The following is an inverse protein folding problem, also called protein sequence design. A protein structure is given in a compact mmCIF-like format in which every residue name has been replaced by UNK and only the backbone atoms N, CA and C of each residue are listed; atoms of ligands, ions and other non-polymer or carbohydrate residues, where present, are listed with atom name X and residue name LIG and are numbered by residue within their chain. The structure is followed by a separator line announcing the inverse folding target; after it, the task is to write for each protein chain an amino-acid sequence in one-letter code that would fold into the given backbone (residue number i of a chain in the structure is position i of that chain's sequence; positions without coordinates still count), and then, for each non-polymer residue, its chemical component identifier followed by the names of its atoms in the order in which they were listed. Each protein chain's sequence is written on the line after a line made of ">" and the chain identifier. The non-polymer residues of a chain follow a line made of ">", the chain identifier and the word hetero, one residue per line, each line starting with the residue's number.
data_IF_043825217522
#
_entry.id   IF_043825217522
#
_cell.length_a   1.000
_cell.length_b   1.000
_cell.length_c   1.000
_cell.angle_alpha   90.00
_cell.angle_beta   90.00
_cell.angle_gamma   90.00
#
_symmetry.space_group_name_H-M   'P 1'
#
loop_
_entity.id
_entity.type
_entity.pdbx_description
1 polymer ?
#
# COMPACT_ATOMS: atom_id res chain seq x y z
N UNK A 1 -23.87 -56.75 15.38
CA UNK A 1 -24.63 -55.32 15.89
C UNK A 1 -24.38 -54.45 15.21
N UNK A 2 -25.14 -53.89 14.39
CA UNK A 2 -25.28 -53.22 13.56
C UNK A 2 -25.66 -51.15 13.91
N UNK A 3 -24.39 -50.94 13.97
CA UNK A 3 -24.32 -49.43 14.17
C UNK A 3 -24.10 -49.09 12.82
N UNK A 4 -25.32 -48.55 12.77
CA UNK A 4 -26.00 -47.77 11.38
C UNK A 4 -26.20 -46.71 12.01
N UNK A 5 -26.03 -45.42 11.90
CA UNK A 5 -26.78 -44.16 12.46
C UNK A 5 -28.53 -44.25 11.46
N UNK A 6 -29.51 -43.83 11.97
CA UNK A 6 -30.72 -44.18 11.58
C UNK A 6 -31.24 -42.58 10.92
N UNK A 7 -31.47 -42.66 9.57
CA UNK A 7 -31.63 -41.28 8.85
C UNK A 7 -32.53 -40.22 9.45
N UNK A 8 -32.96 -40.41 10.59
CA UNK A 8 -33.83 -39.53 11.52
C UNK A 8 -32.25 -38.68 12.47
N UNK A 9 -31.21 -39.83 13.14
CA UNK A 9 -30.02 -39.05 13.68
C UNK A 9 -29.22 -38.45 12.16
N UNK A 10 -29.36 -38.73 11.43
CA UNK A 10 -28.48 -38.04 10.11
C UNK A 10 -29.05 -36.97 10.24
N UNK A 11 -30.34 -36.79 9.90
CA UNK A 11 -30.53 -35.35 9.96
C UNK A 11 -31.16 -34.72 11.09
N UNK A 12 -31.04 -35.23 12.03
CA UNK A 12 -31.04 -34.41 13.16
C UNK A 12 -29.51 -34.06 13.55
N UNK A 13 -28.63 -34.52 12.95
CA UNK A 13 -26.68 -33.74 13.06
C UNK A 13 -26.71 -32.56 11.97
N UNK A 14 -27.85 -32.97 10.97
CA UNK A 14 -27.75 -32.14 9.88
C UNK A 14 -28.88 -30.57 10.19
N UNK A 15 -29.49 -30.62 11.44
CA UNK A 15 -30.48 -29.59 11.37
C UNK A 15 -30.07 -29.15 12.72
N UNK A 16 -29.30 -29.91 13.29
CA UNK A 16 -28.89 -29.58 14.69
C UNK A 16 -28.01 -28.00 14.82
N UNK A 17 -28.74 -26.81 13.80
CA UNK A 17 -28.43 -25.76 13.75
C UNK A 17 -29.47 -24.53 13.64
N UNK A 18 -31.09 -25.15 14.27
CA UNK A 18 -31.97 -24.26 14.96
C UNK A 18 -32.87 -24.79 15.78
N UNK A 19 -32.75 -24.52 16.99
CA UNK A 19 -33.63 -24.45 18.12
C UNK A 19 -32.96 -23.94 19.47
N UNK A 20 -32.85 -22.53 19.10
CA UNK A 20 -33.37 -21.90 20.08
C UNK A 20 -34.04 -20.12 20.35
N UNK A 21 -35.52 -20.20 20.47
CA UNK A 21 -36.04 -19.07 20.13
C UNK A 21 -36.46 -18.21 21.22
N UNK A 22 -35.18 -17.55 21.34
CA UNK A 22 -35.50 -16.99 22.47
C UNK A 22 -35.39 -15.30 22.86
N UNK A 23 -35.49 -14.07 22.53
CA UNK A 23 -35.21 -12.50 22.75
C UNK A 23 -34.27 -13.00 23.50
N UNK A 24 -33.27 -11.91 23.13
CA UNK A 24 -32.41 -10.99 24.01
C UNK A 24 -31.25 -10.51 22.64
N UNK A 25 -31.08 -9.11 21.93
CA UNK A 25 -30.10 -8.83 21.61
C UNK A 25 -28.91 -8.60 22.19
N UNK A 26 -28.16 -9.06 22.28
CA UNK A 26 -27.01 -9.43 22.54
C UNK A 26 -26.07 -9.39 21.07
N UNK A 27 -25.19 -8.43 20.83
CA UNK A 27 -24.20 -8.81 19.57
C UNK A 27 -23.41 -10.05 19.93
N UNK A 28 -24.40 -10.74 19.14
CA UNK A 28 -22.76 -11.87 18.65
C UNK A 28 -21.64 -11.28 18.22
N UNK A 29 -21.04 -11.58 18.95
CA UNK A 29 -19.32 -11.15 18.95
C UNK A 29 -19.03 -12.61 18.22
N UNK A 30 -19.19 -13.27 16.86
CA UNK A 30 -18.63 -14.01 16.07
C UNK A 30 -17.29 -13.61 15.98
N UNK A 31 -16.18 -15.01 17.08
CA UNK A 31 -15.08 -14.81 17.10
C UNK A 31 -14.14 -14.68 15.64
N UNK A 32 -14.43 -14.04 14.65
CA UNK A 32 -13.78 -13.84 13.30
C UNK A 32 -12.42 -14.18 13.16
N UNK A 33 -12.05 -15.18 12.77
CA UNK A 33 -10.65 -15.64 12.35
C UNK A 33 -10.60 -15.71 11.28
N UNK A 34 -9.23 -15.66 10.17
CA UNK A 34 -8.79 -15.80 9.31
C UNK A 34 -8.03 -16.98 9.56
N UNK A 35 -7.86 -18.10 8.32
CA UNK A 35 -7.13 -18.98 7.78
C UNK A 35 -5.99 -18.78 7.94
N UNK A 36 -4.77 -19.70 7.93
CA UNK A 36 -3.63 -20.01 8.29
C UNK A 36 -3.48 -19.17 6.54
N UNK A 37 -3.85 -20.09 5.17
CA UNK A 37 -3.66 -19.74 3.98
C UNK A 37 -4.34 -18.48 3.81
N UNK A 38 -5.30 -17.71 4.36
CA UNK A 38 -6.12 -16.45 4.24
C UNK A 38 -4.62 -15.53 4.89
N UNK A 39 -4.04 -15.55 5.95
CA UNK A 39 -2.92 -14.86 6.81
C UNK A 39 -1.56 -14.61 5.43
N UNK A 40 -1.26 -15.64 5.25
CA UNK A 40 -0.15 -16.11 4.33
C UNK A 40 -0.36 -15.57 2.98
N UNK A 41 -1.62 -15.35 2.25
CA UNK A 41 -2.21 -14.99 0.85
C UNK A 41 -1.80 -13.29 1.37
N UNK A 42 -2.73 -12.73 2.46
CA UNK A 42 -2.91 -11.65 2.80
C UNK A 42 -1.34 -10.88 2.79
N UNK A 43 -0.91 -11.55 3.27
CA UNK A 43 0.61 -11.63 3.96
C UNK A 43 1.41 -11.35 2.62
N UNK A 44 1.32 -12.37 1.48
CA UNK A 44 2.33 -12.00 0.12
C UNK A 44 1.58 -10.84 -0.32
N UNK A 45 0.58 -10.54 -0.66
CA UNK A 45 -0.06 -9.70 -1.40
C UNK A 45 0.65 -8.24 -1.05
N UNK A 46 0.58 -8.15 0.63
CA UNK A 46 0.70 -6.69 1.29
C UNK A 46 2.69 -6.85 1.11
N UNK A 47 3.27 -7.38 0.84
CA UNK A 47 4.53 -7.47 0.61
C UNK A 47 4.76 -7.51 -0.51
N UNK A 48 4.51 -7.34 -1.70
CA UNK A 48 4.49 -7.17 -3.18
C UNK A 48 4.07 -5.87 -3.33
N UNK A 49 3.09 -5.51 -2.40
CA UNK A 49 2.43 -4.38 -2.75
C UNK A 49 3.20 -3.05 -2.28
N UNK A 50 3.39 -3.32 -1.41
CA UNK A 50 4.50 -2.68 -0.35
C UNK A 50 6.12 -2.16 -0.53
N UNK A 51 6.45 -2.96 -1.49
CA UNK A 51 7.67 -3.25 -1.48
C UNK A 51 7.84 -2.21 -2.83
N UNK A 52 6.95 -2.42 -4.08
CA UNK A 52 7.01 -1.46 -4.54
C UNK A 52 6.75 -0.12 -4.21
N UNK A 53 5.76 0.06 -3.14
CA UNK A 53 5.18 1.41 -2.22
C UNK A 53 6.60 1.79 -1.50
N UNK A 54 7.43 1.48 -0.97
CA UNK A 54 8.82 1.41 -1.01
C UNK A 54 9.79 2.16 -1.52
N UNK A 55 9.74 1.76 -2.75
CA UNK A 55 10.51 2.04 -3.84
C UNK A 55 10.01 3.72 -4.30
N UNK A 56 9.18 4.25 -4.30
CA UNK A 56 8.45 5.47 -5.05
C UNK A 56 8.06 6.02 -3.39
N UNK A 57 8.40 5.78 -2.47
CA UNK A 57 8.52 6.73 -0.98
C UNK A 57 10.03 6.91 -1.45
N UNK A 58 10.99 5.73 -1.17
CA UNK A 58 12.35 6.21 -1.21
C UNK A 58 12.77 7.38 -2.78
N UNK A 59 11.82 7.57 -4.13
CA UNK A 59 12.89 8.24 -4.82
C UNK A 59 11.61 9.60 -4.32
N UNK A 60 10.87 9.80 -3.65
CA UNK A 60 9.75 10.70 -2.79
C UNK A 60 10.76 11.54 -1.84
N UNK A 61 11.13 10.78 -1.44
CA UNK A 61 12.16 11.39 -0.01
C UNK A 61 13.66 11.55 -0.55
N UNK A 62 14.21 10.81 -1.46
CA UNK A 62 15.48 10.77 -1.75
C UNK A 62 16.47 10.29 -0.70
N UNK A 63 15.63 9.27 0.06
CA UNK A 63 16.66 8.51 0.85
C UNK A 63 16.02 6.82 0.48
N UNK A 64 17.00 6.03 1.08
CA UNK A 64 16.78 4.38 1.06
C UNK A 64 15.80 4.33 1.69
N UNK A 65 14.76 3.77 1.42
CA UNK A 65 13.42 3.19 1.92
C UNK A 65 13.28 1.89 2.00
N UNK A 66 13.14 0.97 3.20
CA UNK A 66 12.88 -0.60 3.46
C UNK A 66 11.89 -0.74 3.69
N UNK A 67 10.62 -1.68 3.47
CA UNK A 67 9.66 -2.10 3.83
C UNK A 67 9.83 -3.98 4.21
N UNK A 68 9.89 -4.38 5.39
CA UNK A 68 10.06 -5.56 5.51
C UNK A 68 8.49 -6.43 5.31
N UNK A 69 8.92 -8.24 4.79
CA UNK A 69 8.20 -8.92 5.09
C UNK A 69 6.80 -8.78 6.22
N UNK A 70 5.08 -8.45 5.78
CA UNK A 70 4.93 -7.89 7.63
C UNK A 70 3.98 -9.73 7.75
N UNK A 71 3.72 -8.83 9.07
CA UNK A 71 3.16 -10.09 10.40
C UNK A 71 1.38 -9.41 9.96
N UNK A 72 0.90 -10.70 9.65
CA UNK A 72 -0.98 -10.89 9.39
C UNK A 72 -1.13 -10.73 11.31
N UNK A 73 -1.86 -10.26 11.91
CA UNK A 73 -2.04 -10.44 12.94
C UNK A 73 -4.00 -9.84 13.36
N UNK A 74 -4.19 -10.04 14.77
CA UNK A 74 -5.71 -9.05 15.13
C UNK A 74 -5.11 -8.40 16.11
N UNK A 75 -5.97 -7.33 16.23
CA UNK A 75 -6.19 -6.64 16.86
C UNK A 75 -7.76 -5.75 17.76
N UNK A 76 -7.32 -5.12 18.69
CA UNK A 76 -8.65 -4.35 19.10
C UNK A 76 -8.38 -3.01 19.46
N UNK A 77 -9.11 -2.20 19.28
CA UNK A 77 -9.29 -0.85 19.52
C UNK A 77 -8.33 -0.29 21.23
N UNK A 78 -8.34 -1.49 21.83
CA UNK A 78 -7.93 -1.17 23.03
C UNK A 78 -6.51 -1.68 23.03
N UNK A 79 -6.15 -2.48 22.62
CA UNK A 79 -4.69 -3.66 22.06
C UNK A 79 -3.74 -2.67 21.25
N UNK A 80 -4.42 -1.57 20.43
CA UNK A 80 -3.83 -0.61 19.62
C UNK A 80 -3.36 0.74 20.56
N UNK A 81 -4.38 1.13 21.52
CA UNK A 81 -3.94 2.35 22.49
C UNK A 81 -3.44 1.60 23.31
N UNK A 82 -2.96 0.61 24.01
CA UNK A 82 -1.39 0.26 24.94
C UNK A 82 -0.65 -0.01 23.94
N UNK A 83 -0.48 0.02 23.32
CA UNK A 83 0.80 -0.38 22.31
C UNK A 83 1.63 1.46 21.99
N UNK A 84 0.77 1.80 21.67
CA UNK A 84 1.35 3.69 21.90
C UNK A 84 1.33 4.46 22.99
N UNK A 85 2.60 5.59 23.36
CA UNK A 85 2.06 6.28 24.54
C UNK A 85 1.70 7.73 23.65
N UNK A 86 1.40 8.01 22.52
CA UNK A 86 1.73 9.06 22.37
C UNK A 86 0.51 8.84 21.17
N UNK A 87 0.32 10.37 20.31
CA UNK A 87 -0.92 10.19 19.02
C UNK A 87 -0.57 9.63 18.08
N UNK A 88 -0.87 9.07 17.18
CA UNK A 88 -0.51 8.54 16.05
C UNK A 88 -1.42 9.24 14.65
N UNK A 89 -0.75 9.26 13.37
CA UNK A 89 -1.23 9.64 11.79
C UNK A 89 -2.38 8.47 11.27
N UNK A 90 -3.68 8.71 11.36
CA UNK A 90 -4.47 7.62 10.73
C UNK A 90 -4.61 8.26 9.09
N UNK A 91 -4.03 7.54 8.78
CA UNK A 91 -4.50 7.55 6.88
C UNK A 91 -5.69 6.44 6.44
N UNK A 92 -6.96 7.34 6.16
CA UNK A 92 -8.02 6.51 5.67
C UNK A 92 -8.10 6.34 4.19
N UNK A 93 -7.85 5.35 3.53
CA UNK A 93 -7.93 5.30 2.44
C UNK A 93 -9.32 4.02 2.13
N UNK A 94 -9.69 4.60 0.78
CA UNK A 94 -11.30 3.97 0.52
C UNK A 94 -10.82 2.75 -1.11
N UNK A 95 -10.49 2.05 -1.29
CA UNK A 95 -10.58 1.48 -2.62
C UNK A 95 -11.86 1.62 -3.62
N UNK A 96 -11.58 2.57 -4.65
CA UNK A 96 -12.84 2.72 -5.70
C UNK A 96 -13.02 1.78 -6.85
N UNK A 97 -12.17 0.80 -6.89
CA UNK A 97 -12.06 0.35 -7.63
C UNK A 97 -11.66 -1.54 -7.62
N UNK A 98 -11.85 -2.44 -7.54
CA UNK A 98 -11.44 -3.81 -7.92
C UNK A 98 -11.56 -4.34 -6.70
N UNK A 99 -11.04 -4.10 -5.98
CA UNK A 99 -11.59 -4.18 -4.19
C UNK A 99 -12.73 -3.19 -3.44
N UNK A 100 -13.68 -3.74 -2.77
CA UNK A 100 -14.43 -2.96 -1.80
C UNK A 100 -14.06 -3.20 -0.15
N UNK A 101 -13.60 -1.89 0.48
CA UNK A 101 -13.27 -1.30 1.95
C UNK A 101 -12.58 -0.58 1.77
N UNK A 102 -12.43 -0.55 2.93
CA UNK A 102 -11.23 0.38 3.40
C UNK A 102 -10.31 0.42 4.45
N UNK A 103 -8.86 1.01 3.78
CA UNK A 103 -8.00 0.51 4.83
C UNK A 103 -7.25 1.92 5.36
N UNK A 104 -6.94 1.18 6.98
CA UNK A 104 -5.92 2.67 7.79
C UNK A 104 -4.98 2.29 8.00
N UNK A 105 -4.43 3.07 7.16
CA UNK A 105 -2.74 3.13 7.43
C UNK A 105 -2.57 3.99 8.73
N UNK A 106 -1.90 3.11 9.61
CA UNK A 106 -0.92 3.99 10.73
C UNK A 106 0.09 4.15 11.13
N UNK A 107 0.41 5.57 11.16
CA UNK A 107 1.69 6.06 11.68
C UNK A 107 2.16 6.76 12.57
N UNK A 108 3.54 6.69 13.52
CA UNK A 108 3.82 7.32 14.54
C UNK A 108 3.84 8.72 14.51
N UNK A 109 3.54 9.41 14.90
CA UNK A 109 3.92 11.09 15.03
C UNK A 109 5.07 11.26 14.45
N UNK A 110 6.07 11.00 15.51
CA UNK A 110 7.48 11.67 15.08
C UNK A 110 8.14 10.90 13.74
N UNK A 111 7.63 9.43 13.18
CA UNK A 111 8.11 8.98 11.63
C UNK A 111 7.02 10.01 10.42
N UNK A 112 6.14 11.02 10.64
CA UNK A 112 5.68 11.83 10.33
C UNK A 112 6.12 13.23 9.92
N UNK A 113 7.09 13.59 11.34
CA UNK A 113 7.72 14.66 11.35
C UNK A 113 8.57 14.55 10.24
N UNK A 114 9.68 13.51 10.54
CA UNK A 114 10.61 13.28 9.86
C UNK A 114 10.44 13.10 7.96
N UNK A 115 9.48 12.56 7.98
CA UNK A 115 8.66 12.38 6.15
C UNK A 115 8.49 13.34 5.54
N UNK A 116 7.44 14.38 6.58
CA UNK A 116 7.48 15.57 6.08
C UNK A 116 8.62 16.57 5.97
N UNK A 117 9.17 16.66 6.83
CA UNK A 117 10.49 17.03 6.68
C UNK A 117 11.32 16.72 5.30
N UNK A 118 11.69 15.66 5.26
CA UNK A 118 12.38 15.35 3.97
C UNK A 118 11.59 15.43 2.98
N UNK A 119 10.29 15.86 2.55
CA UNK A 119 9.52 15.98 1.52
C UNK A 119 9.36 17.40 1.13
N UNK A 120 9.54 18.40 2.31
CA UNK A 120 9.88 19.86 2.16
C UNK A 120 11.54 19.92 2.10
N UNK A 121 12.13 19.34 1.84
CA UNK A 121 13.96 19.07 1.63
C UNK A 121 14.87 19.36 2.74
N UNK A 122 14.02 19.37 3.87
CA UNK A 122 14.84 19.05 5.17
C UNK A 122 16.00 17.80 5.15
N UNK A 123 17.07 17.68 6.39
CA UNK A 123 17.78 16.52 6.37
C UNK A 123 17.11 15.28 7.51
N UNK A 124 15.90 15.73 8.03
CA UNK A 124 14.88 14.65 8.86
C UNK A 124 15.15 14.83 10.19
N UNK A 125 15.62 16.02 10.89
CA UNK A 125 15.97 16.47 12.48
C UNK A 125 15.02 17.51 12.47
N UNK A 126 14.21 16.74 13.33
CA UNK A 126 12.55 17.59 14.17
C UNK A 126 12.77 17.01 15.18
N UNK A 127 11.78 18.49 15.83
CA UNK A 127 11.39 18.54 17.27
C UNK A 127 10.18 17.85 17.20
N UNK A 128 10.62 17.17 18.22
CA UNK A 128 9.24 16.50 18.65
C UNK A 128 8.16 17.16 19.88
N UNK A 129 8.62 18.45 20.31
CA UNK A 129 8.19 18.85 21.47
C UNK A 129 6.99 19.98 20.13
N UNK A 130 7.25 19.84 18.76
CA UNK A 130 6.42 20.70 17.84
C UNK A 130 5.05 20.07 17.68
N UNK A 131 3.85 20.53 17.71
CA UNK A 131 2.31 19.56 17.11
C UNK A 131 2.68 19.80 15.60
N UNK A 132 1.80 18.40 15.71
CA UNK A 132 1.66 18.34 14.03
C UNK A 132 0.41 19.17 13.89
N UNK A 133 0.89 20.10 12.97
CA UNK A 133 -0.31 20.80 11.88
C UNK A 133 -0.50 20.38 10.86
N UNK A 134 -1.79 21.28 10.34
CA UNK A 134 -2.06 20.97 8.92
C UNK A 134 -1.24 20.93 7.69
N UNK A 135 0.01 21.18 7.66
CA UNK A 135 0.97 20.95 6.79
C UNK A 135 1.59 20.08 6.56
N UNK A 136 2.17 19.59 8.00
CA UNK A 136 2.17 17.74 8.07
C UNK A 136 1.12 16.91 7.53
N UNK A 137 0.14 17.03 8.21
CA UNK A 137 -1.31 16.43 7.57
C UNK A 137 -1.57 16.15 6.16
N UNK A 138 -1.24 17.30 5.59
CA UNK A 138 -0.87 17.15 4.31
C UNK A 138 -0.18 16.76 3.60
N UNK A 139 0.97 16.65 3.67
CA UNK A 139 2.18 16.89 2.81
C UNK A 139 2.38 14.81 4.02
N UNK A 140 2.19 14.34 4.58
CA UNK A 140 2.17 12.97 5.04
C UNK A 140 0.86 12.44 3.38
N UNK A 141 -0.17 12.84 3.84
CA UNK A 141 -1.56 12.61 2.98
C UNK A 141 -0.85 12.51 1.69
N UNK A 142 0.05 13.33 0.84
CA UNK A 142 0.63 13.67 -0.42
C UNK A 142 1.80 12.41 -0.66
N UNK A 143 2.70 12.06 0.23
CA UNK A 143 3.25 11.31 0.55
C UNK A 143 3.36 9.98 0.34
N UNK A 144 1.76 9.41 0.92
CA UNK A 144 1.22 8.09 1.42
C UNK A 144 0.32 7.79 0.17
N UNK A 145 -0.38 9.13 -0.43
CA UNK A 145 -0.85 8.99 -1.73
C UNK A 145 -0.42 8.59 -2.75
N UNK A 146 1.20 8.74 -3.06
CA UNK A 146 1.73 8.30 -3.80
C UNK A 146 2.05 6.83 -3.86
N UNK A 147 2.60 6.82 -2.34
CA UNK A 147 3.00 5.45 -1.66
C UNK A 147 1.43 4.20 -2.10
N UNK A 148 0.38 4.65 -2.03
CA UNK A 148 -0.25 3.79 -1.67
C UNK A 148 -0.78 3.60 -3.51
N UNK A 149 -0.99 4.44 -4.21
CA UNK A 149 -1.18 4.61 -5.93
C UNK A 149 -0.19 3.64 -6.50
N UNK A 150 1.11 3.62 -6.08
CA UNK A 150 2.26 2.25 -6.35
C UNK A 150 1.69 1.31 -5.97
N UNK A 151 1.44 1.25 -4.68
CA UNK A 151 0.59 -0.41 -4.00
C UNK A 151 -0.29 -0.59 -4.79
N UNK A 152 -1.37 -0.03 -5.22
CA UNK A 152 -2.20 -0.25 -5.95
C UNK A 152 -2.24 -0.95 -7.33
N UNK A 153 -1.58 -0.11 -8.14
CA UNK A 153 -0.91 -0.19 -9.48
C UNK A 153 -0.39 -1.89 -9.53
N UNK A 154 0.84 -1.95 -8.25
CA UNK A 154 1.15 -3.58 -8.06
C UNK A 154 0.36 -4.63 -8.04
N UNK A 155 -0.76 -4.29 -7.41
CA UNK A 155 -1.88 -5.41 -6.81
C UNK A 155 -2.23 -5.31 -8.09
N UNK A 156 -2.71 -4.49 -9.15
CA UNK A 156 -3.68 -4.63 -10.25
C UNK A 156 -3.17 -5.62 -10.98
N UNK A 157 -1.84 -5.58 -11.47
CA UNK A 157 -0.58 -6.19 -11.76
C UNK A 157 -1.15 -7.58 -11.63
N UNK A 158 -0.98 -7.91 -10.65
CA UNK A 158 -1.08 -9.02 -9.72
C UNK A 158 -1.64 -9.79 -10.16
N UNK A 159 -3.10 -9.15 -9.68
CA UNK A 159 -4.31 -9.53 -9.41
C UNK A 159 -4.97 -9.82 -11.36
N UNK A 160 -4.46 -9.44 -11.92
CA UNK A 160 -5.08 -9.17 -13.65
C UNK A 160 -6.11 -7.91 -13.38
N UNK A 161 -6.61 -7.32 -12.51
CA UNK A 161 -8.01 -6.76 -12.32
C UNK A 161 -7.10 -4.93 -11.58
N UNK A 162 -8.09 -4.12 -12.85
CA UNK A 162 -8.14 -2.79 -11.93
C UNK A 162 -8.41 -2.40 -10.30
N UNK A 163 -7.27 -1.95 -9.96
CA UNK A 163 -7.36 -1.53 -8.64
C UNK A 163 -7.27 0.07 -8.40
N UNK A 164 -7.74 0.89 -8.07
CA UNK A 164 -7.79 2.38 -7.88
C UNK A 164 -8.43 2.60 -6.55
N UNK A 165 -7.52 3.56 -5.55
CA UNK A 165 -7.71 4.01 -4.32
C UNK A 165 -8.20 5.75 -4.41
N UNK A 166 -9.13 5.90 -3.69
CA UNK A 166 -8.95 7.32 -3.23
C UNK A 166 -7.67 8.10 -2.67
N UNK A 167 -7.78 9.61 -2.93
CA UNK A 167 -6.75 10.03 -2.03
C UNK A 167 -7.02 9.76 -0.44
N UNK A 168 -5.62 9.21 0.19
CA UNK A 168 -5.76 9.19 1.68
C UNK A 168 -6.25 10.58 2.44
N UNK A 169 -6.91 10.35 3.59
CA UNK A 169 -7.10 11.01 4.60
C UNK A 169 -6.73 11.14 5.95
N UNK A 170 -5.66 12.07 5.96
CA UNK A 170 -4.93 11.96 7.58
C UNK A 170 -5.32 13.02 8.62
N UNK A 171 -5.61 11.94 9.56
CA UNK A 171 -5.82 12.42 10.67
C UNK A 171 -4.77 12.38 12.18
N UNK A 172 -4.44 13.37 13.01
CA UNK A 172 -3.72 13.26 14.33
C UNK A 172 -4.48 12.37 14.97
N UNK A 173 -4.57 11.31 15.46
CA UNK A 173 -5.33 10.93 16.58
C UNK A 173 -4.92 10.30 17.70
N UNK A 174 -5.36 11.15 18.84
CA UNK A 174 -5.24 10.54 20.10
C UNK A 174 -5.96 9.03 20.56
N UNK A 175 -4.98 8.27 21.06
CA UNK A 175 -5.43 7.11 20.87
C UNK A 175 -6.20 6.51 22.18
N UNK A 176 -6.10 7.39 23.11
CA UNK A 176 -6.84 7.95 24.65
C UNK A 176 -8.41 8.30 24.74
N UNK A 177 -8.43 8.63 23.44
CA UNK A 177 -10.04 9.32 23.32
C UNK A 177 -10.27 8.21 22.78
N UNK A 178 -11.93 8.29 23.21
CA UNK A 178 -12.88 7.19 22.39
C UNK A 178 -13.02 7.84 20.96
N UNK A 179 -13.00 6.27 20.31
CA UNK A 179 -13.38 6.39 18.73
C UNK A 179 -14.33 7.36 18.20
N UNK A 180 -15.67 7.21 19.15
CA UNK A 180 -16.94 8.10 18.32
C UNK A 180 -16.61 9.83 18.16
N UNK A 181 -15.11 10.28 19.08
CA UNK A 181 -15.04 11.43 19.05
C UNK A 181 -14.03 11.72 18.19
N UNK A 182 -13.27 10.78 17.51
CA UNK A 182 -12.40 11.03 16.10
C UNK A 182 -12.97 10.44 15.04
N UNK A 183 -14.27 10.44 14.28
CA UNK A 183 -15.16 10.30 13.38
C UNK A 183 -14.07 9.51 12.38
N UNK A 184 -13.95 7.86 13.16
CA UNK A 184 -12.97 6.69 12.27
C UNK A 184 -14.18 5.73 11.94
N UNK A 185 -13.61 4.87 11.13
CA UNK A 185 -14.12 3.89 10.43
C UNK A 185 -14.99 3.11 11.18
N UNK A 186 -16.39 2.79 11.25
CA UNK A 186 -16.36 1.71 12.33
C UNK A 186 -15.79 0.29 12.56
N UNK A 187 -15.66 -0.37 11.74
CA UNK A 187 -14.79 -1.25 11.83
C UNK A 187 -13.50 -1.70 12.99
N UNK A 188 -12.95 -0.30 13.54
CA UNK A 188 -12.05 -0.05 14.49
C UNK A 188 -13.13 -0.23 15.87
N UNK A 189 -14.59 -0.45 15.99
CA UNK A 189 -14.81 -0.59 17.46
C UNK A 189 -15.27 -2.13 17.60
N UNK A 190 -14.41 -2.82 15.91
CA UNK A 190 -14.30 -4.13 16.84
C UNK A 190 -13.22 -4.93 16.73
N UNK A 191 -13.12 -6.29 16.68
CA UNK A 191 -11.40 -6.57 16.30
C UNK A 191 -11.43 -6.61 14.35
N UNK A 192 -10.60 -6.35 14.53
CA UNK A 192 -9.71 -6.04 12.79
C UNK A 192 -8.68 -6.71 12.47
N UNK A 193 -8.28 -6.79 11.37
CA UNK A 193 -7.26 -7.48 10.47
C UNK A 193 -5.97 -6.34 10.92
N UNK A 194 -4.91 -6.79 11.70
CA UNK A 194 -3.34 -5.94 11.56
C UNK A 194 -2.70 -6.54 10.68
N UNK A 195 -2.06 -6.06 9.67
CA UNK A 195 -0.99 -5.83 8.81
C UNK A 195 0.27 -5.48 9.34
N UNK A 196 1.41 -5.76 9.55
CA UNK A 196 2.44 -4.74 10.10
C UNK A 196 3.69 -5.26 9.51
N UNK A 197 4.05 -3.80 8.82
CA UNK A 197 5.85 -4.04 8.28
C UNK A 197 6.65 -3.18 9.48
N UNK A 198 8.04 -3.71 9.33
CA UNK A 198 8.62 -2.33 9.79
C UNK A 198 9.23 -1.75 8.53
N UNK A 199 9.56 -1.14 9.07
CA UNK A 199 9.80 0.52 7.90
C UNK A 199 11.29 1.02 8.41
N UNK A 200 12.07 1.15 7.21
CA UNK A 200 12.95 2.04 7.49
C UNK A 200 13.63 3.10 6.44
N UNK A 201 13.93 4.40 7.22
CA UNK A 201 14.27 5.19 6.15
C UNK A 201 15.79 5.77 6.30
N UNK A 202 16.45 5.59 5.69
CA UNK A 202 18.13 5.64 5.96
C UNK A 202 17.99 5.49 7.04
N UNK A 203 18.87 6.27 7.88
CA UNK A 203 19.25 6.08 9.51
C UNK A 203 18.36 7.40 10.43
N UNK A 204 17.37 7.54 9.86
CA UNK A 204 16.77 8.40 10.63
C UNK A 204 15.12 8.05 11.60
N UNK A 205 14.64 7.09 10.46
CA UNK A 205 13.39 6.10 11.14
C UNK A 205 13.91 4.42 10.90
N UNK A 206 13.18 4.18 12.13
CA UNK A 206 13.41 2.23 12.71
C UNK A 206 12.10 2.26 13.21
N UNK A 207 10.74 1.79 12.09
CA UNK A 207 9.63 1.80 12.91
C UNK A 207 9.07 0.84 12.51
N UNK A 208 7.46 0.77 12.85
CA UNK A 208 6.35 -0.01 12.46
C UNK A 208 5.79 0.85 11.68
N UNK A 209 5.28 0.45 10.30
CA UNK A 209 4.14 0.71 9.58
C UNK A 209 3.04 -0.07 9.85
N UNK A 210 1.57 0.20 10.25
CA UNK A 210 0.60 -0.91 9.93
C UNK A 210 -0.60 -0.64 8.99
N UNK A 211 -0.88 -1.40 8.46
CA UNK A 211 -2.24 -1.30 7.88
C UNK A 211 -3.45 -1.99 8.92
N UNK A 212 -4.51 -1.83 8.77
CA UNK A 212 -5.59 -1.73 9.14
C UNK A 212 -6.80 -2.17 8.91
N UNK A 213 -7.73 -3.23 8.37
CA UNK A 213 -8.65 -4.11 7.73
C UNK A 213 -9.35 -4.15 8.61
N UNK A 214 -10.61 -3.98 7.90
CA UNK A 214 -11.94 -5.41 8.60
C UNK A 214 -11.96 -6.21 8.38
N UNK A 215 -12.44 -7.39 8.39
CA UNK A 215 -12.34 -9.01 8.33
C UNK A 215 -13.01 -9.02 6.46
N UNK A 216 -13.93 -8.76 6.90
CA UNK A 216 -14.79 -9.01 4.92
C UNK A 216 -13.84 -8.56 4.22
N UNK A 217 -13.24 -7.16 4.15
CA UNK A 217 -12.27 -6.77 3.25
C UNK A 217 -10.89 -7.64 2.86
N UNK A 218 -10.42 -8.18 4.14
CA UNK A 218 -9.42 -9.25 4.11
C UNK A 218 -9.84 -10.44 3.34
N UNK A 219 -10.86 -10.82 3.71
CA UNK A 219 -11.52 -12.35 3.24
C UNK A 219 -11.65 -12.03 1.45
N UNK A 220 -11.85 -10.68 1.25
CA UNK A 220 -12.22 -10.29 -0.44
C UNK A 220 -11.27 -9.97 -0.86
N UNK A 221 -10.15 -9.61 -0.56
CA UNK A 221 -8.70 -9.52 -0.54
C UNK A 221 -8.12 -10.86 -1.30
N UNK A 222 -8.25 -11.63 -0.02
CA UNK A 222 -7.75 -13.65 -0.50
C UNK A 222 -8.58 -13.95 -1.51
N UNK A 223 -10.11 -13.91 -1.64
CA UNK A 223 -10.61 -14.47 -2.86
C UNK A 223 -10.46 -13.50 -4.30
N UNK A 224 -10.09 -12.30 -4.29
CA UNK A 224 -9.55 -11.90 -5.46
C UNK A 224 -7.76 -12.76 -6.07
N UNK A 225 -7.34 -12.50 -4.75
CA UNK A 225 -5.31 -13.43 -4.87
C UNK A 225 -6.07 -14.83 -5.74
N UNK A 226 -6.79 -15.49 -4.87
CA UNK A 226 -6.53 -17.23 -5.39
C UNK A 226 -7.94 -17.18 -6.69
N UNK A 227 -8.48 -16.28 -6.86
CA UNK A 227 -9.11 -16.24 -7.89
C UNK A 227 -7.65 -16.07 -9.75
N UNK A 228 -7.09 -14.89 -9.15
CA UNK A 228 -5.73 -14.42 -10.14
C UNK A 228 -5.10 -15.44 -10.38
N UNK A 229 -4.70 -16.20 -8.91
CA UNK A 229 -3.78 -17.55 -9.08
C UNK A 229 -3.97 -18.56 -9.97
N UNK A 230 -5.41 -18.58 -10.35
CA UNK A 230 -6.06 -19.89 -11.01
C UNK A 230 -6.06 -19.30 -12.65
N UNK A 231 -6.47 -18.32 -12.80
CA UNK A 231 -6.48 -18.22 -13.97
C UNK A 231 -4.83 -18.48 -14.92
N UNK A 232 -3.60 -17.59 -13.87
CA UNK A 232 -2.36 -18.07 -14.49
C UNK A 232 -2.21 -19.40 -14.70
N UNK A 233 -2.56 -19.96 -13.70
CA UNK A 233 -2.18 -21.66 -14.18
C UNK A 233 -2.82 -21.93 -15.17
N UNK A 234 -4.64 -21.97 -15.52
CA UNK A 234 -4.71 -22.63 -17.08
C UNK A 234 -3.53 -21.91 -18.05
N UNK A 235 -3.50 -20.62 -18.13
CA UNK A 235 -2.63 -20.27 -19.17
C UNK A 235 -1.22 -20.84 -19.37
N UNK A 236 -0.63 -21.23 -18.64
CA UNK A 236 0.73 -22.06 -18.28
C UNK A 236 0.48 -23.37 -19.40
N UNK A 237 -0.89 -24.05 -19.05
CA UNK A 237 -1.18 -25.40 -19.32
C UNK A 237 -1.48 -26.04 -20.97
N UNK A 238 -1.36 -24.80 -21.75
CA UNK A 238 -1.46 -24.89 -23.17
C UNK A 238 -0.78 -23.98 -24.09
N UNK A 239 0.74 -24.04 -23.65
CA UNK A 239 1.87 -24.06 -24.35
C UNK A 239 2.70 -24.90 -24.19
N UNK A 240 2.25 -26.31 -24.90
CA UNK A 240 3.17 -27.52 -25.23
C UNK A 240 3.63 -26.64 -26.57
N UNK A 241 5.36 -27.32 -26.35
CA UNK A 241 6.29 -26.47 -27.80
C UNK A 241 5.94 -27.64 -28.21
N UNK A 242 5.19 -27.46 -30.03
CA UNK A 242 5.23 -28.47 -31.31
C UNK A 242 6.94 -28.55 -31.53
N UNK A 243 7.54 -29.65 -31.20
CA UNK A 243 9.05 -30.49 -31.62
C UNK A 243 8.88 -30.44 -33.41
N UNK A 244 9.10 -29.49 -33.90
CA UNK A 244 9.23 -29.20 -35.92
C UNK A 244 10.96 -30.08 -36.02
N UNK A 245 10.62 -30.34 -36.82
CA UNK A 245 12.17 -31.65 -36.99
C UNK A 245 13.32 -30.56 -37.69
N UNK A 246 14.33 -31.00 -37.06
CA UNK A 246 15.91 -30.71 -37.11
C UNK A 246 15.91 -31.33 -38.60
N UNK A 247 16.16 -30.71 -39.77
CA UNK A 247 16.89 -31.06 -40.79
C UNK A 247 18.29 -30.20 -40.98
N UNK A 248 19.94 -31.05 -41.22
CA UNK A 248 21.02 -30.42 -40.93
C UNK A 248 20.98 -30.22 -42.45
N UNK A 249 21.52 -28.09 -42.34
CA UNK A 249 21.97 -27.54 -43.66
C UNK A 249 23.22 -27.28 -43.81
N UNK A 250 24.56 -27.49 -44.35
CA UNK A 250 25.10 -27.81 -44.79
C UNK A 250 26.29 -26.05 -44.23
N UNK A 251 27.59 -26.72 -44.16
CA UNK A 251 28.57 -24.92 -44.10
C UNK A 251 28.43 -24.82 -45.35
N UNK A 252 28.59 -23.43 -45.45
CA UNK A 252 29.53 -22.47 -46.01
C UNK A 252 30.09 -21.38 -45.36
N UNK A 253 32.00 -20.68 -46.10
CA UNK A 253 32.16 -20.07 -44.79
C UNK A 253 32.22 -18.25 -45.38
N UNK A 254 32.33 -17.20 -44.70
CA UNK A 254 33.34 -16.51 -44.73
C UNK A 254 32.46 -15.06 -45.25
N UNK A 255 32.05 -14.28 -44.66
CA UNK A 255 32.93 -12.49 -45.17
C UNK A 255 32.79 -11.89 -43.71
N UNK A 256 34.02 -10.83 -44.05
CA UNK A 256 34.04 -10.02 -43.04
C UNK A 256 33.54 -9.05 -42.37
N UNK A 257 33.73 -8.53 -40.98
CA UNK A 257 32.75 -7.17 -40.66
C UNK A 257 32.97 -6.19 -41.48
N UNK A 258 31.94 -5.68 -41.23
CA UNK A 258 31.89 -4.60 -41.47
C UNK A 258 32.04 -3.33 -40.32
N UNK A 259 32.53 -2.38 -40.68
CA UNK A 259 32.79 -0.76 -39.38
C UNK A 259 31.50 -0.15 -38.78
N UNK A 260 31.18 -0.30 -37.57
CA UNK A 260 30.18 0.62 -37.50
C UNK A 260 30.80 2.21 -37.68
N UNK A 261 29.33 2.78 -38.57
CA UNK A 261 29.49 4.11 -38.44
C UNK A 261 29.27 4.85 -37.13
N UNK A 262 29.72 5.57 -36.77
CA UNK A 262 30.02 6.61 -35.79
C UNK A 262 28.59 7.76 -36.27
N UNK A 263 27.80 7.62 -34.99
CA UNK A 263 26.79 8.96 -35.49
C UNK A 263 27.68 10.54 -35.00
N UNK A 264 27.06 11.45 -36.05
CA UNK A 264 27.64 12.43 -36.44
C UNK A 264 27.24 13.17 -34.59
N UNK A 265 28.23 14.37 -34.51
CA UNK A 265 27.49 15.65 -33.67
C UNK A 265 26.64 16.24 -34.00
N UNK A 266 25.44 16.43 -32.78
CA UNK A 266 25.08 17.77 -32.53
C UNK A 266 25.64 18.82 -32.55
N UNK A 267 25.08 19.85 -33.64
CA UNK A 267 25.31 21.47 -33.60
C UNK A 267 25.09 21.96 -32.22
N UNK A 268 26.36 23.10 -32.18
CA UNK A 268 26.69 23.47 -31.02
C UNK A 268 25.97 25.11 -30.90
N UNK A 269 25.14 25.67 -29.84
CA UNK A 269 24.62 26.74 -30.57
C UNK A 269 25.73 27.81 -30.67
N UNK A 270 25.53 29.06 -31.48
CA UNK A 270 26.10 30.21 -31.76
C UNK A 270 26.05 31.10 -30.86
N UNK A 271 27.35 31.16 -30.57
CA UNK A 271 27.38 32.54 -29.58
C UNK A 271 26.93 33.88 -29.76
N UNK A 272 25.79 34.51 -29.40
CA UNK A 272 25.22 35.49 -29.54
C UNK A 272 25.88 36.26 -28.54
N UNK A 273 26.77 37.80 -29.22
CA UNK A 273 27.19 38.66 -28.04
C UNK A 273 25.91 39.51 -27.83
N UNK A 274 26.11 40.35 -26.76
CA UNK A 274 25.59 41.16 -25.95
C UNK A 274 24.91 42.65 -26.71
N UNK A 275 24.08 42.81 -26.84
CA UNK A 275 23.90 44.85 -27.18
C UNK A 275 23.98 45.61 -25.69
N UNK A 276 24.21 46.45 -26.39
CA UNK A 276 24.45 47.43 -24.98
C UNK A 276 22.93 48.05 -24.89
N UNK A 277 22.47 47.97 -23.66
CA UNK A 277 21.60 49.03 -22.72
C UNK A 277 21.93 50.35 -22.95
N UNK A 278 21.08 50.55 -23.71
CA UNK A 278 20.16 52.32 -23.54
C UNK A 278 19.93 52.88 -22.04
N UNK A 279 20.86 53.78 -21.84
CA UNK A 279 20.28 54.43 -20.37
C UNK A 279 19.31 55.24 -21.03
N UNK A 280 18.19 54.96 -20.35
CA UNK A 280 16.90 56.39 -20.26
C UNK A 280 17.18 57.21 -18.88
N UNK A 281 17.17 57.99 -19.38
CA UNK A 281 17.23 59.17 -18.10
C UNK A 281 16.13 59.67 -17.70
N UNK A 282 15.80 59.45 -16.10
CA UNK A 282 14.70 59.95 -15.37
C UNK A 282 14.94 62.09 -15.52
N UNK A 283 13.63 62.62 -16.17
CA UNK A 283 13.56 64.21 -15.51
C UNK A 283 13.51 64.19 -14.30
N UNK A 284 14.29 64.91 -13.32
CA UNK A 284 13.65 65.25 -12.04
C UNK A 284 12.81 66.46 -12.63
N UNK A 285 11.46 66.45 -11.91
CA UNK A 285 10.84 68.02 -11.69
C UNK A 285 10.41 68.30 -10.35
N UNK A 286 10.43 68.77 -10.24
CA UNK A 286 9.92 70.64 -9.04
C UNK A 286 8.86 70.59 -8.95
N UNK A 287 8.28 70.89 -7.77
CA UNK A 287 7.15 72.05 -7.53
C UNK A 287 6.25 71.87 -6.75
N UNK A 288 6.51 72.46 -5.65
CA UNK A 288 4.71 73.37 -4.46
C UNK A 288 4.21 72.24 -3.74
#
# INVERSE_FOLDING_TARGET
>A
MDGMLSQDEINALLSGANLDDGADAAASTTDETLTDEQKDAIGEVSNISMGTAATTLSTLLNQPVNITTPQVTYMTWDELADSYDRPCVFLQIQYTAGLDGNNVLVLKEHDVRIITDLMMGGNGEVNDDEPIGELHLSAIGEAMNQMMGSAATSMSSMLGKKIDISPPIANLIDLNVKQDENNLPEFLNTKFVKVAFRMTIGNLIDSEIMQLYPFDFAKSLYEVFALGMQDNSDNVATSTPSEESAQPATEQPSAAPQAMQQPSPAPQPQNVAPQPQMQQQMPYGYGA
#
